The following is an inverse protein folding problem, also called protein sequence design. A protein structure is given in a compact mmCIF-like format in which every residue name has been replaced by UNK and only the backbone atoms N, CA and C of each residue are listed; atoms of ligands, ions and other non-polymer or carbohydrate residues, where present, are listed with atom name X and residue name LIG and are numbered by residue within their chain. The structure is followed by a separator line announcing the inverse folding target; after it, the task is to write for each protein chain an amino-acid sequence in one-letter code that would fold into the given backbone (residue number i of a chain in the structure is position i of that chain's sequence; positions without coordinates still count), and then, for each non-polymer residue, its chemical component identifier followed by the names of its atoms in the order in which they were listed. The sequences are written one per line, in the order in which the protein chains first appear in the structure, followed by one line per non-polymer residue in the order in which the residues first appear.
data_IF_162678933517
#
_entry.id   IF_162678933517
#
_cell.length_a   1.000
_cell.length_b   1.000
_cell.length_c   1.000
_cell.angle_alpha   90.00
_cell.angle_beta   90.00
_cell.angle_gamma   90.00
#
_symmetry.space_group_name_H-M   'P 1'
#
loop_
_entity.id
_entity.type
_entity.pdbx_description
1 polymer ?
#
# COMPACT_ATOMS: atom_id res chain seq x y z
N UNK A 1 9.10 -42.23 -24.49
CA UNK A 1 7.79 -41.52 -24.78
C UNK A 1 7.29 -41.14 -23.64
N UNK A 2 7.00 -41.57 -22.20
CA UNK A 2 6.88 -41.73 -21.56
C UNK A 2 7.35 -40.52 -20.03
N UNK A 3 8.51 -40.43 -20.17
CA UNK A 3 10.02 -38.87 -19.83
C UNK A 3 9.63 -37.67 -20.56
N UNK A 4 9.41 -37.89 -21.65
CA UNK A 4 8.92 -36.46 -22.71
C UNK A 4 7.54 -36.29 -22.18
N UNK A 5 6.22 -37.30 -22.10
CA UNK A 5 5.21 -36.19 -21.32
C UNK A 5 5.03 -35.99 -19.95
N UNK A 6 6.38 -36.20 -19.15
CA UNK A 6 6.09 -36.02 -17.68
C UNK A 6 6.85 -34.83 -18.04
N UNK A 7 8.00 -34.60 -18.76
CA UNK A 7 8.49 -33.25 -19.13
C UNK A 7 7.78 -31.90 -19.45
N UNK A 8 6.84 -32.23 -20.76
CA UNK A 8 5.71 -31.22 -20.90
C UNK A 8 4.71 -31.05 -19.90
N UNK A 9 4.51 -31.87 -19.14
CA UNK A 9 3.38 -32.11 -18.23
C UNK A 9 3.82 -30.88 -17.32
N UNK A 10 4.90 -30.78 -16.74
CA UNK A 10 5.60 -30.17 -15.57
C UNK A 10 6.10 -28.89 -16.22
N UNK A 11 6.75 -28.39 -17.33
CA UNK A 11 6.22 -27.17 -18.14
C UNK A 11 5.28 -26.75 -18.28
N UNK A 12 4.08 -27.43 -18.29
CA UNK A 12 3.27 -26.88 -18.43
C UNK A 12 1.91 -26.46 -17.43
N UNK A 13 2.53 -26.90 -15.97
CA UNK A 13 2.53 -26.44 -14.73
C UNK A 13 3.27 -25.30 -14.27
N UNK A 14 4.67 -25.26 -15.02
CA UNK A 14 5.25 -23.99 -14.77
C UNK A 14 4.84 -22.56 -15.13
N UNK A 15 4.68 -22.71 -16.81
CA UNK A 15 3.87 -21.78 -17.82
C UNK A 15 2.46 -21.60 -16.87
N UNK A 16 1.92 -22.10 -16.53
CA UNK A 16 0.60 -21.89 -16.27
C UNK A 16 0.44 -21.26 -15.16
N UNK A 17 1.86 -21.22 -13.77
CA UNK A 17 1.68 -20.83 -12.40
C UNK A 17 2.35 -19.34 -12.81
N UNK A 18 3.01 -19.12 -13.66
CA UNK A 18 3.71 -17.70 -13.53
C UNK A 18 3.09 -16.24 -13.88
N UNK A 19 1.90 -16.84 -14.58
CA UNK A 19 0.87 -15.53 -14.82
C UNK A 19 -0.21 -15.36 -14.14
N UNK A 20 -0.80 -15.58 -12.98
CA UNK A 20 -1.56 -15.00 -11.61
C UNK A 20 0.06 -14.67 -10.51
N UNK A 21 1.03 -15.66 -10.27
CA UNK A 21 2.45 -14.77 -9.80
C UNK A 21 2.19 -13.45 -9.99
N UNK A 22 3.07 -13.20 -11.31
CA UNK A 22 3.07 -12.30 -12.21
C UNK A 22 1.89 -11.17 -11.59
N UNK A 23 1.16 -11.46 -12.17
CA UNK A 23 -0.19 -10.44 -11.57
C UNK A 23 -0.93 -9.83 -9.88
N UNK A 24 -0.26 -10.93 -9.32
CA UNK A 24 -0.13 -10.75 -7.81
C UNK A 24 1.40 -9.55 -7.30
N UNK A 25 2.39 -9.84 -8.11
CA UNK A 25 3.52 -8.83 -8.13
C UNK A 25 2.94 -7.63 -8.61
N UNK A 26 2.56 -7.51 -9.98
CA UNK A 26 2.73 -6.14 -10.74
C UNK A 26 1.22 -5.39 -9.57
N UNK A 27 0.17 -6.37 -8.84
CA UNK A 27 -0.66 -5.77 -7.98
C UNK A 27 -0.01 -4.96 -6.75
N UNK A 28 0.66 -5.54 -6.52
CA UNK A 28 1.58 -5.63 -4.89
C UNK A 28 2.89 -4.23 -4.99
N UNK A 29 2.65 -4.02 -6.40
CA UNK A 29 3.69 -2.81 -6.79
C UNK A 29 3.13 -2.04 -6.85
N UNK A 30 1.92 -2.04 -7.69
CA UNK A 30 0.83 -0.71 -7.30
C UNK A 30 -0.08 -0.42 -6.14
N UNK A 31 0.12 -1.26 -5.19
CA UNK A 31 -0.54 -1.12 -3.88
C UNK A 31 0.47 -0.14 -3.21
N UNK A 32 1.94 -0.58 -3.14
CA UNK A 32 2.68 -0.18 -2.55
C UNK A 32 3.05 1.14 -2.75
N UNK A 33 3.00 1.48 -4.52
CA UNK A 33 3.35 2.69 -4.88
C UNK A 33 2.04 3.85 -4.78
N UNK A 34 0.47 3.45 -4.63
CA UNK A 34 -0.02 4.12 -4.50
C UNK A 34 -0.11 4.37 -2.77
N UNK A 35 0.38 3.57 -1.78
CA UNK A 35 0.71 4.40 -0.55
C UNK A 35 1.95 4.98 -0.68
N UNK A 36 3.37 4.97 -1.46
CA UNK A 36 3.82 5.47 -1.68
C UNK A 36 3.42 7.37 -1.87
N UNK A 37 2.51 7.74 -2.64
CA UNK A 37 1.89 8.62 -3.50
C UNK A 37 1.44 9.31 -2.48
N UNK A 38 0.76 8.52 -1.85
CA UNK A 38 -0.20 9.23 -0.60
C UNK A 38 0.38 9.50 0.77
N UNK A 39 1.37 8.90 0.73
CA UNK A 39 2.77 9.52 1.76
C UNK A 39 3.36 10.80 1.37
N UNK A 40 3.96 10.72 0.01
CA UNK A 40 4.21 12.29 -0.38
C UNK A 40 3.45 12.75 -0.33
N UNK A 41 1.79 13.08 -0.86
CA UNK A 41 0.83 14.06 -1.09
C UNK A 41 0.45 13.75 0.52
N UNK A 42 0.69 13.74 1.74
CA UNK A 42 0.19 13.47 2.98
C UNK A 42 1.05 14.41 3.60
N UNK A 43 2.99 14.32 3.52
CA UNK A 43 3.85 14.87 3.88
C UNK A 43 3.87 16.70 4.29
N UNK A 44 3.84 17.20 5.49
CA UNK A 44 3.61 18.13 5.79
C UNK A 44 2.50 19.22 6.10
N UNK A 45 1.65 18.08 5.50
CA UNK A 45 -0.01 18.59 6.37
C UNK A 45 -0.28 17.86 7.54
N UNK A 46 -1.11 18.83 8.23
CA UNK A 46 -1.57 18.44 9.78
C UNK A 46 -2.28 17.04 9.61
N UNK A 47 -1.96 16.49 10.86
CA UNK A 47 -2.90 15.11 11.49
C UNK A 47 -3.87 15.25 11.48
N UNK A 48 -5.06 14.77 11.06
CA UNK A 48 -6.41 14.84 11.10
C UNK A 48 -6.52 13.61 12.62
N UNK A 49 -5.16 12.56 12.85
CA UNK A 49 -5.53 11.56 13.58
C UNK A 49 -4.83 11.91 15.11
N UNK A 50 -5.38 12.14 15.92
CA UNK A 50 -5.04 12.61 17.35
C UNK A 50 -3.67 11.14 17.88
N UNK A 51 -4.27 10.02 17.30
CA UNK A 51 -3.97 8.70 17.88
C UNK A 51 -2.53 8.91 17.72
N UNK A 52 -1.94 9.76 15.92
CA UNK A 52 -0.88 9.27 15.62
C UNK A 52 0.23 10.70 15.73
N UNK A 53 -0.68 11.41 16.53
CA UNK A 53 -0.03 13.01 16.73
C UNK A 53 -0.77 13.80 16.94
N UNK A 54 -0.32 14.88 17.65
CA UNK A 54 -1.05 16.29 17.19
C UNK A 54 0.62 16.99 16.52
N UNK A 55 0.59 17.36 15.82
CA UNK A 55 1.38 18.19 14.71
C UNK A 55 1.15 17.78 12.92
N UNK A 56 2.29 17.59 12.54
CA UNK A 56 2.39 17.76 10.80
C UNK A 56 2.82 15.81 10.42
N UNK A 57 2.63 15.41 9.04
CA UNK A 57 2.42 14.34 9.04
C UNK A 57 4.08 13.86 8.28
N UNK A 58 4.62 13.34 9.19
CA UNK A 58 6.10 13.11 9.51
C UNK A 58 6.87 11.87 9.27
N UNK A 59 8.03 11.86 9.71
CA UNK A 59 8.88 10.60 9.24
C UNK A 59 8.19 9.43 10.38
N UNK A 60 7.47 9.57 11.53
CA UNK A 60 6.71 8.62 12.55
C UNK A 60 5.72 7.63 12.00
N UNK A 61 4.34 9.22 10.95
CA UNK A 61 3.57 8.69 10.43
C UNK A 61 3.75 7.92 9.25
N UNK A 62 4.68 8.28 8.24
CA UNK A 62 5.26 7.51 7.47
C UNK A 62 6.14 6.15 7.80
N UNK A 63 6.73 5.94 8.62
CA UNK A 63 7.27 4.62 9.19
C UNK A 63 6.18 3.57 9.51
N UNK A 64 5.38 4.45 10.55
CA UNK A 64 3.50 3.60 10.73
C UNK A 64 3.43 3.04 9.42
N UNK A 65 3.18 4.05 8.58
CA UNK A 65 2.11 3.48 7.44
C UNK A 65 2.86 2.31 6.65
N UNK A 66 4.61 2.53 6.19
CA UNK A 66 5.09 1.98 5.82
C UNK A 66 5.01 0.37 6.41
N UNK A 67 5.38 0.16 7.57
CA UNK A 67 4.95 -0.70 8.51
C UNK A 67 3.78 -1.60 8.30
N UNK A 68 2.37 -0.89 8.15
CA UNK A 68 1.68 -1.49 7.86
C UNK A 68 0.98 -1.68 6.69
N UNK A 69 1.68 -0.98 5.68
CA UNK A 69 1.98 -1.55 4.28
C UNK A 69 2.89 -3.11 3.86
N UNK A 70 3.79 -3.16 4.80
CA UNK A 70 4.55 -4.53 4.74
C UNK A 70 4.11 -5.66 5.23
N UNK A 71 3.19 -5.08 6.46
CA UNK A 71 2.92 -6.00 6.80
C UNK A 71 1.39 -6.59 6.38
N UNK A 72 0.75 -6.15 5.67
CA UNK A 72 -0.82 -6.64 4.93
C UNK A 72 0.32 -7.33 3.43
N UNK A 73 1.54 -7.06 2.92
CA UNK A 73 1.71 -7.63 1.86
C UNK A 73 2.50 -9.18 2.65
N UNK A 74 3.15 -8.95 3.67
CA UNK A 74 3.57 -10.56 4.37
C UNK A 74 2.50 -11.21 4.91
N UNK A 75 1.57 -10.81 5.81
CA UNK A 75 -0.07 -11.70 5.69
C UNK A 75 -0.53 -11.89 4.25
N UNK A 76 -0.58 -11.33 3.37
CA UNK A 76 -1.17 -12.06 1.67
C UNK A 76 -0.05 -12.80 1.61
N UNK A 77 1.09 -12.83 1.96
CA UNK A 77 1.75 -13.80 1.10
C UNK A 77 1.94 -14.92 1.73
N UNK A 78 1.88 -15.05 3.26
CA UNK A 78 1.41 -15.92 4.05
C UNK A 78 0.12 -17.11 3.72
N UNK A 79 -1.16 -16.37 3.62
CA UNK A 79 -2.28 -16.58 3.05
C UNK A 79 -1.93 -17.19 1.65
N UNK A 80 -1.26 -16.48 0.73
CA UNK A 80 -1.36 -17.04 -0.44
C UNK A 80 -0.17 -18.53 -0.75
N UNK A 81 0.83 -18.67 0.99
CA UNK A 81 1.55 -19.88 0.19
C UNK A 81 0.44 -21.11 1.07
N UNK A 82 -1.07 -20.80 2.14
CA UNK A 82 -1.73 -21.64 2.37
C UNK A 82 -3.27 -21.92 1.39
N UNK A 83 -3.39 -21.09 0.73
CA UNK A 83 -4.59 -20.52 0.19
C UNK A 83 -4.23 -19.64 -1.03
N UNK A 84 -3.85 -20.91 -2.14
CA UNK A 84 -2.85 -20.08 -3.54
C UNK A 84 -4.04 -19.88 -4.39
N UNK A 85 -5.27 -20.74 -4.25
CA UNK A 85 -6.52 -20.23 -5.05
C UNK A 85 -7.10 -18.72 -4.48
N UNK A 86 -6.91 -17.99 -3.33
CA UNK A 86 -7.45 -16.72 -3.09
C UNK A 86 -6.45 -15.75 -4.17
N UNK A 87 -5.50 -16.16 -4.50
CA UNK A 87 -4.70 -14.98 -5.48
C UNK A 87 -5.06 -14.29 -6.50
N UNK A 88 -6.38 -14.82 -7.17
CA UNK A 88 -7.33 -14.07 -7.42
C UNK A 88 -8.05 -12.76 -7.18
N UNK A 89 -8.28 -13.00 -5.71
CA UNK A 89 -8.87 -12.20 -4.82
C UNK A 89 -7.97 -10.88 -4.36
N UNK A 90 -6.84 -11.27 -3.94
CA UNK A 90 -5.44 -10.74 -3.61
C UNK A 90 -5.26 -9.60 -4.40
N UNK A 91 -5.41 -10.06 -5.72
CA UNK A 91 -4.62 -9.71 -6.88
C UNK A 91 -5.74 -8.13 -6.93
N UNK A 92 -7.18 -8.43 -7.11
CA UNK A 92 -7.99 -7.33 -7.26
C UNK A 92 -8.20 -6.41 -5.87
N UNK A 93 -7.52 -7.21 -4.73
CA UNK A 93 -8.54 -6.48 -3.52
C UNK A 93 -6.95 -5.51 -3.64
N UNK A 94 -5.80 -5.96 -4.07
CA UNK A 94 -4.32 -4.59 -3.84
C UNK A 94 -4.92 -3.51 -5.16
N UNK A 95 -5.53 -4.11 -6.45
CA UNK A 95 -5.77 -3.04 -7.30
C UNK A 95 -7.29 -2.10 -6.70
N UNK A 96 -7.97 -2.47 -6.21
CA UNK A 96 -8.49 -1.89 -5.57
C UNK A 96 -8.76 -1.01 -4.24
N UNK A 97 -7.79 -1.19 -3.72
CA UNK A 97 -7.11 -0.54 -2.57
C UNK A 97 -6.18 0.48 -3.11
N UNK A 98 -5.32 0.27 -3.90
CA UNK A 98 -4.35 1.08 -4.63
C UNK A 98 -5.22 2.23 -5.18
N UNK A 99 -6.16 2.42 -5.79
CA UNK A 99 -7.27 2.61 -6.78
C UNK A 99 -7.81 4.06 -5.40
N UNK A 100 -8.26 3.29 -4.66
CA UNK A 100 -8.61 4.16 -3.39
C UNK A 100 -7.62 5.16 -2.96
N UNK A 101 -6.94 4.49 -2.55
CA UNK A 101 -5.89 5.23 -1.82
C UNK A 101 -5.14 6.07 -2.98
N UNK A 102 -5.21 5.77 -4.32
CA UNK A 102 -4.29 6.97 -5.45
C UNK A 102 -5.73 7.73 -5.35
N UNK A 103 -6.66 7.54 -4.86
CA UNK A 103 -7.83 8.72 -5.23
C UNK A 103 -7.82 9.94 -4.30
N UNK A 104 -7.54 9.15 -3.16
CA UNK A 104 -6.85 10.08 -1.86
C UNK A 104 -5.93 11.09 -1.81
N UNK A 105 -4.42 10.47 -2.82
CA UNK A 105 -3.29 10.84 -2.92
C UNK A 105 -3.83 12.12 -3.77
N UNK A 106 -4.07 12.23 -4.83
CA UNK A 106 -4.77 13.05 -5.66
C UNK A 106 -5.27 13.77 -5.57
N UNK A 107 -6.52 14.04 -4.76
CA UNK A 107 -7.65 14.99 -3.68
C UNK A 107 -6.36 15.50 -2.94
N UNK A 108 -5.42 15.41 -2.05
CA UNK A 108 -4.39 15.64 -1.04
C UNK A 108 -3.81 16.59 -1.55
N UNK A 109 -3.41 16.10 -3.30
CA UNK A 109 -2.24 16.78 -4.03
C UNK A 109 -2.83 18.37 -4.48
N UNK A 110 -4.06 18.10 -4.92
CA UNK A 110 -4.87 19.16 -5.24
C UNK A 110 -5.62 20.36 -4.47
N UNK A 111 -5.47 19.74 -2.89
CA UNK A 111 -5.89 21.00 -1.82
C UNK A 111 -4.26 21.44 -1.55
N UNK A 112 -4.17 22.91 -1.71
CA UNK A 112 -3.27 23.87 -1.56
C UNK A 112 -2.76 22.87 -0.54
N UNK A 113 -1.41 22.61 0.43
CA UNK A 113 -1.26 22.58 1.94
C UNK A 113 -1.41 23.77 2.54
N UNK A 114 -2.32 24.48 3.38
CA UNK A 114 -2.79 25.44 3.57
C UNK A 114 -1.29 26.22 4.11
N UNK A 115 -1.05 27.02 3.67
CA UNK A 115 -0.17 27.78 4.57
C UNK A 115 -1.36 28.55 6.02
N UNK A 116 -1.34 27.74 7.37
CA UNK A 116 -1.50 27.75 8.20
C UNK A 116 -0.51 28.44 8.75
N UNK A 117 -0.11 29.93 9.27
CA UNK A 117 1.24 30.53 9.72
C UNK A 117 1.14 29.54 10.90
N UNK A 118 2.41 28.93 11.77
CA UNK A 118 2.79 28.58 13.08
C UNK A 118 1.60 29.61 13.63
N UNK A 119 0.70 28.92 13.90
CA UNK A 119 0.33 29.89 15.60
C UNK A 119 1.07 29.80 16.38
N UNK A 120 1.58 31.01 16.86
CA UNK A 120 2.69 30.96 17.43
C UNK A 120 2.14 30.55 18.86
N UNK A 121 2.92 30.00 19.16
CA UNK A 121 3.00 29.18 20.84
C UNK A 121 2.71 29.83 21.97
N UNK A 122 2.32 31.35 21.69
CA UNK A 122 2.35 32.10 22.97
C UNK A 122 0.48 32.72 23.31
N UNK A 123 -0.31 32.31 23.08
CA UNK A 123 -2.07 32.64 23.14
C UNK A 123 -2.68 31.45 23.20
N UNK A 124 -2.59 31.00 24.96
CA UNK A 124 -3.58 30.54 25.70
C UNK A 124 -2.90 29.46 26.61
N UNK A 125 -1.63 30.34 27.77
CA UNK A 125 -1.34 30.45 28.94
C UNK A 125 -1.97 31.45 29.75
N UNK A 126 -3.26 32.25 29.45
CA UNK A 126 -3.23 32.73 31.10
C UNK A 126 -4.81 32.92 31.21
N UNK A 127 -4.21 32.63 32.57
CA UNK A 127 -5.34 31.76 33.82
C UNK A 127 -5.77 30.43 34.10
#
# INVERSE_FOLDING_TARGET
MKLFAVLLLSMLTAYAQDHAQRNWNISVGFFVGANAMDTLSSRGAMESNPLLGRGQFGGRQMAIKSGITAGVILAERMILRKHPETRNFWTWANYGTGAAISAVAVRNWNQPVLLQPALPQSATAFK
#
